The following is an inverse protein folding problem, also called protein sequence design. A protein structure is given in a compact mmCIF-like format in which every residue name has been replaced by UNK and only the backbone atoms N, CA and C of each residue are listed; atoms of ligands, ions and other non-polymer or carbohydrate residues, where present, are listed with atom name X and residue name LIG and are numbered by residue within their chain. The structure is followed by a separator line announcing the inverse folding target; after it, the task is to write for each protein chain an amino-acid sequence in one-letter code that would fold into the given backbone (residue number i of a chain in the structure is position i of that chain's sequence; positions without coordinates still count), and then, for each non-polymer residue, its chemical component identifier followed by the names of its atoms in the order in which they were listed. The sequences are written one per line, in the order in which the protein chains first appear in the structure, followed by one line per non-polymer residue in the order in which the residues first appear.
data_IF_545623382939
#
_entry.id   IF_545623382939
#
_cell.length_a   1.000
_cell.length_b   1.000
_cell.length_c   1.000
_cell.angle_alpha   90.00
_cell.angle_beta   90.00
_cell.angle_gamma   90.00
#
_symmetry.space_group_name_H-M   'P 1'
#
loop_
_entity.id
_entity.type
_entity.pdbx_description
1 polymer ?
#
# COMPACT_ATOMS: atom_id res chain seq x y z
N UNK A 1 17.46 -58.04 -17.43
CA UNK A 1 17.68 -56.90 -17.17
C UNK A 1 16.87 -56.03 -17.77
N UNK A 2 16.09 -55.18 -17.02
CA UNK A 2 15.44 -54.61 -17.51
C UNK A 2 14.73 -53.78 -15.91
N UNK A 3 15.29 -52.70 -15.28
CA UNK A 3 14.94 -52.66 -14.40
C UNK A 3 14.15 -50.72 -14.76
N UNK A 4 12.88 -50.98 -14.23
CA UNK A 4 11.71 -49.88 -14.70
C UNK A 4 11.75 -48.58 -13.64
N UNK A 5 11.66 -47.44 -13.75
CA UNK A 5 11.54 -46.68 -13.29
C UNK A 5 10.46 -46.52 -11.97
N UNK A 6 10.61 -45.95 -10.76
CA UNK A 6 9.64 -44.95 -10.49
C UNK A 6 10.33 -44.14 -9.54
N UNK A 7 10.79 -42.58 -9.70
CA UNK A 7 10.97 -41.57 -9.51
C UNK A 7 10.26 -41.34 -8.56
N UNK A 8 9.84 -41.58 -7.57
CA UNK A 8 8.41 -40.90 -6.10
C UNK A 8 8.87 -39.30 -6.05
N UNK A 9 8.38 -38.69 -6.84
CA UNK A 9 8.35 -37.11 -6.37
C UNK A 9 8.00 -37.00 -5.12
N UNK A 10 8.24 -36.78 -4.22
CA UNK A 10 7.64 -36.31 -2.83
C UNK A 10 6.76 -34.70 -3.00
N UNK A 11 5.54 -35.23 -3.42
CA UNK A 11 4.91 -33.65 -3.56
C UNK A 11 5.17 -33.09 -1.87
N UNK A 12 6.25 -31.96 -1.93
CA UNK A 12 6.43 -31.14 -1.30
C UNK A 12 5.08 -30.28 -0.98
N UNK A 13 4.48 -29.96 -0.23
CA UNK A 13 3.29 -29.47 0.37
C UNK A 13 3.33 -28.16 -0.20
N UNK A 14 2.40 -27.72 -1.14
CA UNK A 14 2.63 -26.33 -1.80
C UNK A 14 1.71 -25.75 -1.06
N UNK A 15 2.32 -24.48 -0.48
CA UNK A 15 1.80 -23.33 0.55
C UNK A 15 0.60 -22.50 -0.23
N UNK A 16 -0.55 -23.38 0.81
CA UNK A 16 -1.83 -22.49 0.56
C UNK A 16 -1.19 -21.37 1.93
N UNK A 17 -0.46 -20.31 1.21
CA UNK A 17 -0.31 -19.04 1.93
C UNK A 17 -1.79 -18.50 1.56
N UNK A 18 -2.39 -18.32 2.93
CA UNK A 18 -3.39 -17.48 3.24
C UNK A 18 -3.17 -15.90 2.54
N UNK A 19 -4.03 -15.85 1.37
CA UNK A 19 -3.66 -14.62 0.22
C UNK A 19 -3.88 -13.28 1.38
N UNK A 20 -3.18 -12.53 1.66
CA UNK A 20 -3.55 -11.32 1.69
C UNK A 20 -3.86 -10.31 0.92
N UNK A 21 -4.51 -10.16 0.40
CA UNK A 21 -5.22 -9.36 -0.78
C UNK A 21 -4.93 -7.74 -0.62
N UNK A 22 -3.68 -7.24 -0.62
CA UNK A 22 -2.62 -6.29 -0.60
C UNK A 22 -3.71 -5.17 -2.16
N UNK A 23 -4.27 -4.35 -2.17
CA UNK A 23 -5.05 -3.54 -2.53
C UNK A 23 -4.40 -2.01 -2.46
N UNK A 24 -3.03 -2.51 -3.42
CA UNK A 24 -2.31 -1.44 -3.52
C UNK A 24 -2.75 -1.02 -5.08
N UNK A 25 -3.37 0.43 -4.82
CA UNK A 25 -3.46 0.93 -6.42
C UNK A 25 -4.25 2.43 -6.42
N UNK A 26 -2.99 3.44 -5.38
CA UNK A 26 -3.36 4.55 -5.95
C UNK A 26 -3.83 5.06 -7.27
N UNK A 27 -4.78 5.48 -7.94
CA UNK A 27 -5.42 5.22 -9.21
C UNK A 27 -6.48 6.64 -9.40
N UNK A 28 -6.07 7.72 -8.91
CA UNK A 28 -6.32 9.19 -9.05
C UNK A 28 -7.47 9.51 -10.10
N UNK A 29 -7.43 9.45 -11.13
CA UNK A 29 -8.78 8.99 -12.21
C UNK A 29 -8.10 9.06 -13.59
N UNK A 30 -8.75 7.94 -14.32
CA UNK A 30 -8.20 7.50 -15.82
C UNK A 30 -7.44 8.79 -16.33
N UNK A 31 -6.08 8.89 -16.85
CA UNK A 31 -5.39 9.56 -17.50
C UNK A 31 -4.95 10.75 -16.65
N UNK A 32 -4.67 10.69 -15.29
CA UNK A 32 -3.48 11.68 -14.31
C UNK A 32 -2.38 12.34 -14.65
N UNK A 33 -1.99 12.87 -15.43
CA UNK A 33 -0.51 12.71 -15.99
C UNK A 33 0.78 12.02 -14.86
N UNK A 34 0.46 12.40 -13.49
CA UNK A 34 1.14 11.55 -12.78
C UNK A 34 1.00 9.98 -12.62
N UNK A 35 0.13 9.57 -13.08
CA UNK A 35 -0.64 8.24 -13.39
C UNK A 35 -1.28 7.62 -14.26
N UNK A 36 -0.24 7.85 -15.50
CA UNK A 36 -1.34 7.77 -16.89
C UNK A 36 -1.62 6.52 -17.00
N UNK A 37 -1.72 5.41 -16.91
CA UNK A 37 -2.05 4.32 -17.14
C UNK A 37 -2.39 3.39 -15.63
N UNK A 38 -2.81 4.16 -14.68
CA UNK A 38 -3.97 3.29 -13.46
C UNK A 38 -5.08 3.10 -13.90
N UNK A 39 -5.96 2.47 -13.89
CA UNK A 39 -7.38 2.06 -13.86
C UNK A 39 -7.69 3.91 -12.72
N UNK A 40 -9.21 4.22 -13.20
CA UNK A 40 -9.73 5.20 -12.54
C UNK A 40 -10.21 4.55 -10.92
N UNK A 41 -10.24 5.36 -10.12
CA UNK A 41 -9.83 5.41 -8.55
C UNK A 41 -11.91 4.27 -7.89
N UNK A 42 -12.47 5.04 -9.18
CA UNK A 42 -13.70 3.68 -8.46
C UNK A 42 -13.60 2.43 -8.66
N UNK A 43 -13.37 2.75 -10.08
CA UNK A 43 -13.26 1.22 -10.81
C UNK A 43 -12.31 0.29 -9.66
N UNK A 44 -11.17 0.84 -9.34
CA UNK A 44 -10.41 0.09 -7.83
C UNK A 44 -11.37 0.07 -6.69
N UNK A 45 -11.61 0.79 -6.62
CA UNK A 45 -12.56 0.87 -5.24
C UNK A 45 -13.92 0.19 -5.36
N UNK A 46 -14.26 -0.09 -6.23
CA UNK A 46 -15.50 -1.17 -6.74
C UNK A 46 -15.03 -2.32 -6.74
N UNK A 47 -13.40 -3.02 -6.35
CA UNK A 47 -13.60 -4.36 -6.78
C UNK A 47 -12.92 -4.51 -5.19
N UNK A 48 -13.12 -3.22 -4.08
CA UNK A 48 -13.16 -3.84 -2.54
C UNK A 48 -13.99 -5.19 -1.59
N UNK A 49 -14.97 -4.82 -2.43
CA UNK A 49 -16.12 -6.05 -1.71
C UNK A 49 -16.06 -7.10 -2.11
N UNK A 50 -15.32 -7.12 -3.65
CA UNK A 50 -15.01 -8.79 -3.85
C UNK A 50 -13.68 -9.19 -3.32
N UNK A 51 -12.62 -8.33 -3.37
CA UNK A 51 -11.61 -8.45 -2.61
C UNK A 51 -11.90 -8.67 -0.91
N UNK A 52 -12.52 -8.71 -0.47
CA UNK A 52 -12.91 -8.86 1.11
C UNK A 52 -13.75 -10.47 1.17
N UNK A 53 -14.32 -10.69 -0.19
CA UNK A 53 -15.06 -11.88 -0.14
C UNK A 53 -14.26 -12.85 -0.59
N UNK A 54 -13.79 -12.52 -1.60
CA UNK A 54 -12.02 -13.63 -1.51
C UNK A 54 -11.56 -13.98 -0.42
N UNK A 55 -10.91 -13.12 0.21
CA UNK A 55 -10.06 -12.62 1.47
C UNK A 55 -10.93 -13.72 2.48
N UNK A 56 -12.30 -13.78 2.63
CA UNK A 56 -13.22 -14.03 3.47
C UNK A 56 -13.03 -13.38 4.96
N UNK A 57 -12.30 -12.59 5.34
CA UNK A 57 -12.19 -11.55 6.32
C UNK A 57 -11.70 -10.32 5.86
N UNK A 58 -12.63 -9.19 6.41
CA UNK A 58 -11.95 -7.99 6.13
C UNK A 58 -10.28 -7.75 6.43
N UNK A 59 -10.51 -8.21 7.79
CA UNK A 59 -9.18 -7.44 8.52
C UNK A 59 -7.99 -7.90 7.71
N UNK A 60 -7.97 -9.35 6.56
CA UNK A 60 -6.85 -9.35 5.52
C UNK A 60 -6.75 -8.90 4.66
N UNK A 61 -7.68 -7.96 4.49
CA UNK A 61 -7.32 -6.41 3.78
C UNK A 61 -6.88 -5.36 4.09
N UNK A 62 -6.09 -4.43 3.56
CA UNK A 62 -5.69 -3.36 3.67
C UNK A 62 -5.63 -2.38 2.45
N UNK A 63 -6.00 -1.02 2.74
CA UNK A 63 -5.74 0.06 1.95
C UNK A 63 -4.96 0.77 2.20
N UNK A 64 -4.36 0.86 0.76
CA UNK A 64 -2.93 1.71 0.70
C UNK A 64 -3.43 2.88 0.18
N UNK A 65 -3.69 4.18 0.71
CA UNK A 65 -3.68 5.34 -0.05
C UNK A 65 -2.30 6.11 -0.01
N UNK A 66 -1.56 5.20 -0.25
CA UNK A 66 0.08 5.37 -0.58
C UNK A 66 0.29 5.33 -1.88
N UNK A 67 1.73 6.22 -2.31
CA UNK A 67 1.90 7.79 -1.73
C UNK A 67 0.74 8.69 -2.03
N UNK A 68 0.99 9.49 -0.60
CA UNK A 68 -0.02 10.98 -0.77
C UNK A 68 1.77 12.11 -1.59
N UNK A 69 1.22 12.66 -2.60
CA UNK A 69 2.13 13.23 -4.08
C UNK A 69 1.30 14.52 -3.64
N UNK A 70 2.53 15.69 -3.39
CA UNK A 70 2.28 17.71 -3.90
C UNK A 70 3.14 17.80 -5.24
N UNK A 71 2.52 18.69 -5.53
CA UNK A 71 3.42 19.00 -6.85
C UNK A 71 2.81 20.52 -7.38
N UNK A 72 3.58 21.59 -8.23
CA UNK A 72 3.45 22.71 -8.27
C UNK A 72 3.09 22.77 -9.52
N UNK A 73 1.55 23.46 -10.00
CA UNK A 73 1.14 23.78 -11.45
C UNK A 73 0.93 25.11 -11.01
N UNK A 74 2.09 26.13 -11.67
CA UNK A 74 2.17 27.39 -11.51
C UNK A 74 2.82 27.58 -9.83
N UNK A 75 2.11 28.67 -10.30
CA UNK A 75 2.21 29.29 -8.46
C UNK A 75 1.71 28.11 -7.27
N UNK A 76 0.34 27.23 -7.72
CA UNK A 76 -0.36 26.35 -7.11
C UNK A 76 0.58 25.18 -6.61
N UNK A 77 0.12 24.81 -5.16
CA UNK A 77 0.15 23.75 -4.52
C UNK A 77 -0.77 22.81 -4.80
N UNK A 78 -0.47 21.84 -5.66
CA UNK A 78 -1.72 20.34 -5.98
C UNK A 78 -1.45 19.20 -5.03
N UNK A 79 -2.10 18.44 -4.56
CA UNK A 79 -1.97 16.80 -4.03
C UNK A 79 -3.11 16.24 -4.22
N UNK A 80 -3.00 15.13 -4.54
CA UNK A 80 -3.96 13.48 -4.29
C UNK A 80 -4.82 13.99 -3.18
N UNK A 81 -4.28 14.46 -2.26
CA UNK A 81 -5.04 14.17 -0.42
C UNK A 81 -6.35 14.53 -0.83
N UNK A 82 -6.75 15.46 -1.88
CA UNK A 82 -8.20 15.62 -2.51
C UNK A 82 -9.01 13.98 -2.41
N UNK A 83 -8.55 13.26 -2.57
CA UNK A 83 -9.12 11.98 -2.67
C UNK A 83 -9.20 11.11 -1.17
N UNK A 84 -8.72 11.63 -0.56
CA UNK A 84 -8.67 10.55 1.17
C UNK A 84 -10.00 11.00 1.61
N UNK A 85 -11.15 11.49 1.63
CA UNK A 85 -12.59 11.11 1.66
C UNK A 85 -13.53 10.38 1.10
N UNK A 86 -13.11 10.25 -0.59
CA UNK A 86 -14.02 9.26 -0.81
C UNK A 86 -13.06 7.47 -0.86
N UNK A 87 -11.79 7.85 -0.95
CA UNK A 87 -11.19 6.16 -0.66
C UNK A 87 -11.51 6.03 0.80
N UNK A 88 -11.65 6.59 1.80
CA UNK A 88 -11.87 6.23 3.29
C UNK A 88 -13.35 5.53 3.00
N UNK A 89 -13.96 6.51 2.33
CA UNK A 89 -15.63 6.17 2.56
C UNK A 89 -15.63 5.01 1.49
N UNK A 90 -15.33 4.89 0.52
CA UNK A 90 -15.13 3.09 -0.36
C UNK A 90 -14.43 2.37 1.00
N UNK A 91 -13.60 2.77 1.70
CA UNK A 91 -13.02 1.92 2.70
C UNK A 91 -13.68 1.26 3.78
N UNK A 92 -14.37 2.30 4.61
CA UNK A 92 -15.64 1.92 5.41
C UNK A 92 -16.65 1.17 5.15
N UNK A 93 -17.14 1.60 3.77
CA UNK A 93 -18.23 0.68 3.28
C UNK A 93 -18.76 -0.95 2.74
N UNK A 94 -16.70 -0.82 2.31
CA UNK A 94 -16.59 -2.42 2.17
C UNK A 94 -16.11 -3.02 3.53
N UNK A 95 -15.85 -2.82 4.59
CA UNK A 95 -15.79 -3.40 5.65
C UNK A 95 -14.58 -3.21 6.20
N UNK A 96 -13.69 -2.93 5.32
CA UNK A 96 -12.28 -2.66 5.56
C UNK A 96 -11.98 -1.83 7.22
N UNK A 97 -10.91 -2.58 8.09
CA UNK A 97 -10.78 -2.09 9.35
C UNK A 97 -10.15 -0.71 9.12
N UNK A 98 -9.10 -0.84 8.20
CA UNK A 98 -7.94 0.14 8.09
C UNK A 98 -7.21 0.69 6.91
N UNK A 99 -6.72 1.79 7.38
CA UNK A 99 -6.14 2.03 6.03
C UNK A 99 -4.78 2.57 6.05
N UNK A 100 -3.91 2.89 5.51
CA UNK A 100 -2.41 3.26 5.31
C UNK A 100 -1.75 4.18 4.76
N UNK A 101 -1.36 5.28 4.69
CA UNK A 101 -0.93 6.14 4.22
C UNK A 101 0.68 6.90 4.07
N UNK A 102 1.58 7.19 3.22
CA UNK A 102 2.60 7.52 3.65
C UNK A 102 2.87 9.15 2.59
N UNK A 103 3.25 10.22 2.52
CA UNK A 103 3.94 11.14 2.05
C UNK A 103 5.03 10.61 1.33
N UNK A 104 4.95 11.29 -0.34
CA UNK A 104 6.01 10.67 -0.95
C UNK A 104 7.32 11.02 -0.22
N UNK A 105 8.79 10.58 -0.21
CA UNK A 105 9.92 11.42 -0.34
C UNK A 105 10.20 11.70 -1.72
N UNK A 106 10.98 12.83 -2.21
CA UNK A 106 11.00 13.27 -3.12
C UNK A 106 12.48 12.53 -3.58
N UNK A 107 12.93 11.88 -4.12
CA UNK A 107 13.90 11.54 -4.54
C UNK A 107 14.87 11.69 -6.57
N UNK A 108 16.06 11.51 -6.66
CA UNK A 108 16.32 12.12 -8.07
C UNK A 108 15.56 10.99 -9.19
N UNK A 109 15.26 10.45 -9.08
CA UNK A 109 14.38 9.46 -9.88
C UNK A 109 13.21 10.07 -10.54
N UNK A 110 12.39 10.69 -9.05
CA UNK A 110 11.28 11.35 -9.29
C UNK A 110 11.27 12.54 -9.97
N UNK A 111 12.20 13.32 -9.43
CA UNK A 111 12.56 14.92 -10.49
C UNK A 111 12.88 14.72 -11.81
N UNK A 112 13.49 13.55 -12.56
CA UNK A 112 13.73 13.73 -13.75
C UNK A 112 12.25 13.05 -14.48
N UNK A 113 11.51 12.87 -13.85
CA UNK A 113 9.79 12.89 -14.90
C UNK A 113 9.24 13.69 -14.96
N UNK A 114 9.84 14.88 -14.88
CA UNK A 114 9.07 16.28 -15.57
C UNK A 114 7.63 16.31 -14.74
N UNK A 115 7.94 16.28 -13.28
CA UNK A 115 6.76 17.09 -12.91
C UNK A 115 7.26 17.98 -11.64
N UNK A 116 7.10 19.12 -11.03
CA UNK A 116 7.78 20.10 -10.14
C UNK A 116 7.42 19.55 -8.96
N UNK A 117 7.69 18.59 -8.24
CA UNK A 117 7.20 17.55 -6.98
C UNK A 117 7.37 18.77 -5.80
N UNK A 118 6.74 19.12 -5.32
CA UNK A 118 6.16 19.89 -4.14
C UNK A 118 6.38 18.50 -2.58
N UNK A 119 7.65 18.96 -1.58
CA UNK A 119 7.69 18.19 -0.51
C UNK A 119 7.46 18.79 0.59
N UNK A 120 6.04 18.64 1.50
CA UNK A 120 5.20 19.41 2.55
C UNK A 120 6.37 19.63 3.70
N UNK A 121 6.13 20.98 4.02
CA UNK A 121 6.89 21.39 5.37
C UNK A 121 6.21 20.53 6.94
N UNK A 122 7.03 20.69 7.40
CA UNK A 122 6.54 19.83 9.31
C UNK A 122 5.35 20.42 9.15
N UNK A 123 4.97 21.48 9.42
CA UNK A 123 3.49 22.18 9.82
C UNK A 123 2.84 21.70 8.50
N UNK A 124 3.10 21.57 7.22
CA UNK A 124 1.80 21.21 6.91
C UNK A 124 1.73 19.66 6.36
N UNK A 125 2.96 18.97 6.99
CA UNK A 125 2.65 16.97 7.49
C UNK A 125 1.76 16.90 8.20
N UNK A 126 1.58 17.86 9.51
CA UNK A 126 1.12 18.12 10.55
C UNK A 126 -0.37 18.72 10.13
N UNK A 127 -0.88 19.26 9.39
CA UNK A 127 -2.15 19.79 9.22
C UNK A 127 -2.91 18.69 7.92
N UNK A 128 -1.68 17.94 7.47
CA UNK A 128 -2.11 16.66 6.56
C UNK A 128 -2.59 15.39 7.69
N UNK A 129 -2.55 15.16 8.41
CA UNK A 129 -2.18 14.28 9.70
C UNK A 129 -3.39 14.07 10.09
N UNK A 130 -3.86 15.64 11.09
CA UNK A 130 -4.25 15.78 11.19
C UNK A 130 -6.09 15.74 10.75
N UNK A 131 -5.98 16.26 9.37
CA UNK A 131 -7.13 16.20 8.58
C UNK A 131 -7.32 14.51 8.19
N UNK A 132 -5.97 13.82 7.76
CA UNK A 132 -6.52 12.42 7.83
C UNK A 132 -6.93 11.51 8.71
N UNK A 133 -6.52 11.78 10.01
CA UNK A 133 -6.82 11.30 11.14
C UNK A 133 -8.25 11.70 11.58
N UNK A 134 -9.04 13.26 11.44
CA UNK A 134 -10.24 12.88 11.40
C UNK A 134 -11.17 12.37 10.32
N UNK A 135 -11.18 12.55 9.08
CA UNK A 135 -11.39 11.61 8.38
C UNK A 135 -11.43 9.74 8.43
N UNK A 136 -10.56 9.59 8.94
CA UNK A 136 -10.62 8.18 9.62
C UNK A 136 -11.13 7.57 10.64
N UNK A 137 -11.27 8.88 11.95
CA UNK A 137 -12.00 8.52 12.95
C UNK A 137 -13.43 8.62 12.60
N UNK A 138 -13.90 9.83 11.80
CA UNK A 138 -15.54 10.08 10.98
C UNK A 138 -15.92 8.59 10.20
N UNK A 139 -15.07 7.65 10.32
CA UNK A 139 -15.42 6.71 9.03
C UNK A 139 -15.44 5.14 9.88
N UNK A 140 -14.60 5.56 11.48
CA UNK A 140 -14.32 4.00 12.30
C UNK A 140 -13.29 3.33 11.51
N UNK A 141 -12.29 3.94 10.97
CA UNK A 141 -10.71 3.48 10.13
C UNK A 141 -9.95 3.55 10.61
N UNK A 142 -8.96 2.28 11.60
CA UNK A 142 -7.55 2.72 12.22
C UNK A 142 -7.07 3.32 10.95
N UNK A 143 -6.39 4.60 11.24
CA UNK A 143 -5.53 5.00 10.24
C UNK A 143 -3.79 4.86 10.99
N UNK A 144 -3.17 4.50 9.97
CA UNK A 144 -1.62 4.13 9.79
C UNK A 144 -0.57 4.62 9.30
N UNK A 145 0.80 5.11 9.69
CA UNK A 145 1.61 5.86 8.86
C UNK A 145 2.63 5.00 8.46
N UNK A 146 2.57 4.85 7.37
CA UNK A 146 3.81 3.83 6.32
C UNK A 146 5.10 4.60 6.46
N UNK A 147 6.31 4.02 7.35
CA UNK A 147 7.47 4.65 7.29
C UNK A 147 7.90 6.28 7.41
N UNK A 148 6.75 6.72 7.93
CA UNK A 148 6.70 8.48 7.73
C UNK A 148 6.95 8.68 8.94
N UNK A 149 8.01 9.40 9.59
CA UNK A 149 7.79 9.46 11.32
C UNK A 149 7.06 10.81 11.44
N UNK A 150 7.39 11.70 10.50
CA UNK A 150 6.56 12.89 10.60
C UNK A 150 5.09 12.72 10.94
N UNK A 151 4.58 12.05 10.09
CA UNK A 151 2.99 11.51 10.57
C UNK A 151 2.80 11.00 11.78
N UNK A 152 3.87 9.80 11.95
CA UNK A 152 3.20 9.17 13.10
C UNK A 152 4.04 10.27 14.81
N UNK A 153 4.48 11.58 14.51
CA UNK A 153 4.93 12.47 15.23
C UNK A 153 3.76 13.38 15.47
N UNK A 154 3.17 13.27 14.23
CA UNK A 154 1.60 14.10 14.60
C UNK A 154 0.13 13.19 14.39
N UNK A 155 0.40 12.17 15.69
CA UNK A 155 -0.39 11.59 15.86
C UNK A 155 -0.97 10.40 15.16
N UNK A 156 -0.47 9.89 14.03
CA UNK A 156 -0.88 8.33 13.50
C UNK A 156 -0.22 7.53 13.87
N UNK A 157 -0.69 6.56 14.08
CA UNK A 157 -0.23 5.39 14.31
C UNK A 157 0.98 4.58 13.39
N UNK A 158 2.06 4.09 13.94
CA UNK A 158 2.89 3.88 12.83
C UNK A 158 2.50 2.38 11.94
N UNK A 159 2.81 1.85 11.28
CA UNK A 159 2.22 1.13 10.39
C UNK A 159 3.12 -0.50 10.62
N UNK A 160 2.73 -1.28 10.69
CA UNK A 160 3.54 -2.90 10.09
C UNK A 160 2.34 -2.85 8.89
N UNK A 161 3.13 -2.76 7.66
CA UNK A 161 2.34 -3.45 6.33
C UNK A 161 2.03 -4.79 6.50
N UNK A 162 3.13 -5.80 6.78
CA UNK A 162 3.28 -6.91 6.60
C UNK A 162 3.34 -7.22 8.23
N UNK A 163 2.68 -7.52 8.53
CA UNK A 163 2.27 -7.81 9.99
C UNK A 163 2.07 -9.11 10.26
N UNK A 164 3.40 -9.80 10.81
CA UNK A 164 3.24 -11.32 11.38
C UNK A 164 1.96 -11.58 12.71
N UNK A 165 1.97 -10.80 13.12
CA UNK A 165 1.17 -11.12 14.63
C UNK A 165 -0.22 -11.19 14.31
N UNK A 166 -1.16 -10.40 13.30
CA UNK A 166 -1.72 -10.07 12.63
C UNK A 166 -2.30 -11.10 11.71
N UNK A 167 -1.09 -11.71 10.77
CA UNK A 167 -1.00 -12.86 9.66
C UNK A 167 -1.25 -13.89 10.66
N UNK A 168 -0.11 -13.97 11.83
CA UNK A 168 -0.43 -15.67 12.45
C UNK A 168 -2.07 -15.57 13.04
N UNK A 169 -2.72 -14.18 14.16
CA UNK A 169 -4.15 -14.31 14.35
C UNK A 169 -4.83 -14.58 12.94
N UNK A 170 -4.55 -14.02 11.97
CA UNK A 170 -5.93 -14.05 11.19
C UNK A 170 -5.42 -15.43 10.16
N UNK A 171 -4.92 -16.39 10.02
CA UNK A 171 -4.28 -17.99 9.08
C UNK A 171 -5.65 -18.65 9.72
N UNK A 172 -6.26 -19.26 8.94
CA UNK A 172 -7.26 -20.57 9.52
C UNK A 172 -6.83 -21.37 10.41
N UNK A 173 -5.40 -21.82 10.06
CA UNK A 173 -4.51 -22.76 10.94
C UNK A 173 -4.18 -22.08 12.02
N UNK A 174 -3.90 -21.30 12.14
CA UNK A 174 -2.56 -19.94 13.07
C UNK A 174 -1.84 -20.54 12.82
N UNK A 175 -1.14 -20.83 11.69
CA UNK A 175 0.17 -20.66 11.67
C UNK A 175 1.29 -19.47 12.26
N UNK A 176 2.01 -20.09 12.49
CA UNK A 176 3.19 -19.00 13.02
C UNK A 176 3.61 -18.17 11.88
N UNK A 177 4.23 -16.36 12.06
CA UNK A 177 4.75 -16.14 11.21
C UNK A 177 5.32 -15.05 11.60
N UNK A 178 6.68 -14.87 11.15
CA UNK A 178 7.76 -14.09 11.53
C UNK A 178 7.02 -12.52 12.63
N UNK A 179 7.90 -12.42 13.72
CA UNK A 179 7.07 -11.29 14.81
C UNK A 179 7.70 -10.13 14.98
N UNK A 180 9.38 -10.12 14.28
CA UNK A 180 10.55 -9.53 14.88
C UNK A 180 10.35 -8.31 13.62
N UNK A 181 10.84 -7.49 13.85
CA UNK A 181 10.98 -6.33 12.70
C UNK A 181 11.91 -7.06 11.48
N UNK A 182 11.69 -6.87 10.38
CA UNK A 182 12.69 -7.18 9.45
C UNK A 182 13.79 -5.80 9.32
N UNK A 183 15.11 -6.87 9.37
CA UNK A 183 16.50 -5.65 8.93
C UNK A 183 16.64 -4.88 7.74
N UNK A 184 15.99 -5.52 6.80
CA UNK A 184 16.28 -5.22 5.41
C UNK A 184 15.18 -4.28 5.13
N UNK A 185 14.03 -3.84 6.11
CA UNK A 185 13.57 -2.52 5.60
C UNK A 185 13.66 -1.37 6.53
N UNK A 186 13.61 -0.53 5.87
CA UNK A 186 13.65 1.22 6.83
C UNK A 186 13.77 1.26 8.18
N UNK A 187 14.38 2.53 9.05
CA UNK A 187 14.57 2.34 10.45
C UNK A 187 12.73 2.45 11.19
N UNK A 188 11.57 3.15 10.41
CA UNK A 188 10.97 3.75 10.50
C UNK A 188 9.72 2.61 10.22
N UNK A 189 9.94 1.50 9.31
CA UNK A 189 9.05 0.42 8.92
C UNK A 189 8.92 -0.65 10.17
N UNK A 190 7.68 -0.94 10.43
CA UNK A 190 7.16 -2.01 11.32
C UNK A 190 7.10 -3.58 10.63
N UNK A 191 7.14 -3.13 9.37
CA UNK A 191 6.91 -4.71 8.56
C UNK A 191 7.99 -6.07 9.18
N UNK A 192 7.20 -7.00 9.56
CA UNK A 192 7.83 -8.42 9.73
C UNK A 192 8.71 -8.78 8.60
N UNK A 193 9.73 -9.71 8.35
CA UNK A 193 10.19 -10.55 7.16
C UNK A 193 9.01 -11.04 6.24
N UNK A 194 9.43 -11.00 5.32
CA UNK A 194 8.81 -10.95 3.96
C UNK A 194 9.70 -11.23 2.79
N UNK A 195 8.90 -12.47 1.82
CA UNK A 195 9.30 -12.44 0.27
C UNK A 195 8.56 -11.59 -0.87
N UNK A 196 9.20 -10.58 -1.43
CA UNK A 196 8.54 -10.00 -2.16
C UNK A 196 8.24 -10.78 -3.50
N UNK A 197 6.44 -10.93 -3.98
CA UNK A 197 6.11 -11.67 -5.27
C UNK A 197 6.39 -10.44 -6.21
N UNK A 198 6.99 -9.67 -6.41
CA UNK A 198 7.07 -8.61 -7.72
C UNK A 198 8.16 -8.60 -8.05
N UNK A 199 8.84 -8.20 -9.45
CA UNK A 199 9.69 -7.79 -9.90
C UNK A 199 9.96 -6.69 -10.46
N UNK A 200 11.52 -6.25 -9.12
CA UNK A 200 12.03 -4.59 -9.81
C UNK A 200 12.65 -4.58 -11.15
N UNK A 201 12.69 -5.37 -12.13
CA UNK A 201 13.33 -5.24 -13.36
C UNK A 201 12.46 -5.32 -14.18
N UNK A 202 11.03 -5.72 -14.08
CA UNK A 202 10.40 -4.91 -15.07
C UNK A 202 9.91 -3.80 -15.54
N UNK A 203 9.41 -3.63 -16.57
CA UNK A 203 8.54 -2.11 -16.86
C UNK A 203 7.12 -2.27 -16.51
N UNK A 204 7.35 -0.98 -15.32
CA UNK A 204 5.74 -1.21 -14.91
C UNK A 204 4.66 -0.84 -15.98
N UNK A 205 3.87 -1.20 -16.20
CA UNK A 205 2.51 -0.22 -17.15
C UNK A 205 1.68 0.68 -16.98
N UNK A 206 1.82 0.88 -15.76
CA UNK A 206 0.70 1.90 -14.59
C UNK A 206 1.61 2.93 -15.23
N UNK A 207 3.28 3.38 -15.38
CA UNK A 207 4.18 4.30 -15.63
C UNK A 207 4.26 5.59 -14.51
N UNK A 208 3.75 5.42 -13.48
CA UNK A 208 3.43 6.53 -12.46
C UNK A 208 4.78 7.38 -11.91
N UNK A 209 5.31 8.58 -12.32
CA UNK A 209 5.66 9.26 -12.09
C UNK A 209 6.50 9.62 -10.51
N UNK A 210 5.51 9.14 -9.71
CA UNK A 210 6.48 9.23 -8.18
C UNK A 210 7.10 7.52 -7.99
N UNK A 211 6.38 7.06 -8.95
CA UNK A 211 6.83 5.35 -8.83
C UNK A 211 8.69 5.01 -8.81
N UNK A 212 8.90 4.21 -8.02
CA UNK A 212 10.67 3.68 -8.58
C UNK A 212 10.66 2.93 -9.57
N UNK A 213 9.86 2.33 -10.01
CA UNK A 213 10.00 1.14 -11.02
C UNK A 213 10.40 1.67 -12.09
N UNK A 214 10.94 1.20 -13.29
CA UNK A 214 11.06 2.14 -14.73
C UNK A 214 9.51 1.59 -15.33
N UNK A 215 9.49 3.14 -15.58
CA UNK A 215 8.01 3.17 -16.09
C UNK A 215 8.04 2.24 -17.47
N UNK A 216 7.00 1.50 -17.70
CA UNK A 216 6.52 1.01 -19.48
C UNK A 216 6.81 2.34 -20.50
N UNK A 217 7.22 2.09 -21.83
CA UNK A 217 6.93 2.68 -22.94
C UNK A 217 5.14 2.43 -22.79
#
# INVERSE_FOLDING_TARGET
MTASSSSGVRARTTWGMSLRIWVWRTAWASGEPREPRVPPWREVAGQLGSLVALAGDPRRVTVRFDPIVHWREGEQVRSNLAYAPMVFEAAAGAGVPSVRVSIAQIYPKMRRRGCDWYDPGPDERRAIAQRLSELARARGLALYACADPTLVAAGIEPSACIDGRLLASLHPRRLAAPTHKDPGQRPACGCTPSVDIGSYRMRCPHACRYCYAAPGA
#
